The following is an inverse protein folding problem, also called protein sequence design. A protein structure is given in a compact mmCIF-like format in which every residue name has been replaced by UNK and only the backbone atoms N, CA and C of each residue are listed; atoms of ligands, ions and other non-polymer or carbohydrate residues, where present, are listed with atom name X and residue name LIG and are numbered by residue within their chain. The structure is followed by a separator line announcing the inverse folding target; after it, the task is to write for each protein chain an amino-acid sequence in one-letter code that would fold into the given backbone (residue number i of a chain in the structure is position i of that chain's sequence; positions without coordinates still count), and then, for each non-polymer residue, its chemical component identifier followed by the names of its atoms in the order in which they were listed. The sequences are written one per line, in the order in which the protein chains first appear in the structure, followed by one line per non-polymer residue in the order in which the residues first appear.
data_IF_291217074002
#
_entry.id   IF_291217074002
#
_cell.length_a   1.000
_cell.length_b   1.000
_cell.length_c   1.000
_cell.angle_alpha   90.00
_cell.angle_beta   90.00
_cell.angle_gamma   90.00
#
_symmetry.space_group_name_H-M   'P 1'
#
loop_
_entity.id
_entity.type
_entity.pdbx_description
1 polymer ?
#
# COMPACT_ATOMS: atom_id res chain seq x y z
N UNK A 1 -5.28 14.52 -69.56
CA UNK A 1 -4.76 14.15 -70.83
C UNK A 1 -5.53 12.59 -70.49
N UNK A 2 -5.85 11.53 -71.32
CA UNK A 2 -6.20 10.25 -71.12
C UNK A 2 -4.26 9.56 -71.58
N UNK A 3 -4.16 8.02 -71.40
CA UNK A 3 -4.68 7.59 -72.41
C UNK A 3 -4.69 5.66 -71.42
N UNK A 4 -4.91 4.19 -72.04
CA UNK A 4 -5.29 3.48 -71.58
C UNK A 4 -5.30 2.18 -72.12
N UNK A 5 -4.90 1.32 -71.25
CA UNK A 5 -5.36 -0.22 -71.65
C UNK A 5 -4.94 -1.35 -70.44
N UNK A 6 -6.01 -1.86 -70.37
CA UNK A 6 -6.45 -3.42 -70.91
C UNK A 6 -5.44 -4.23 -71.68
N UNK A 7 -5.98 -5.48 -70.74
CA UNK A 7 -6.67 -6.64 -71.36
C UNK A 7 -6.89 -7.87 -70.71
N UNK A 8 -8.02 -8.58 -69.75
CA UNK A 8 -8.43 -10.52 -69.89
C UNK A 8 -7.42 -10.73 -68.99
N UNK A 9 -8.06 -12.23 -69.03
CA UNK A 9 -8.83 -12.85 -68.56
C UNK A 9 -8.27 -14.61 -68.22
N UNK A 10 -9.28 -15.51 -67.51
CA UNK A 10 -9.63 -17.13 -67.24
C UNK A 10 -8.38 -17.69 -66.32
N UNK A 11 -9.37 -18.27 -65.61
CA UNK A 11 -10.85 -19.27 -65.56
C UNK A 11 -10.35 -20.84 -65.91
N UNK A 12 -10.69 -21.64 -64.90
CA UNK A 12 -11.20 -23.39 -64.54
C UNK A 12 -11.12 -23.40 -63.34
N UNK A 13 -11.79 -24.67 -62.51
CA UNK A 13 -12.80 -25.73 -63.06
C UNK A 13 -12.30 -27.24 -63.36
N UNK A 14 -12.37 -27.65 -62.65
CA UNK A 14 -14.01 -28.50 -62.05
C UNK A 14 -14.16 -29.39 -60.79
N UNK A 15 -15.44 -29.92 -60.54
CA UNK A 15 -15.67 -31.39 -59.84
C UNK A 15 -14.96 -32.35 -59.82
N UNK A 16 -14.35 -33.40 -58.76
CA UNK A 16 -15.92 -33.97 -57.85
C UNK A 16 -16.10 -35.21 -57.93
N UNK A 17 -16.95 -36.46 -56.97
CA UNK A 17 -17.18 -36.02 -55.44
C UNK A 17 -17.19 -37.53 -54.47
N UNK A 18 -17.50 -38.12 -53.67
CA UNK A 18 -18.72 -38.49 -53.10
C UNK A 18 -18.87 -39.19 -51.95
N UNK A 19 -19.73 -39.97 -51.64
CA UNK A 19 -20.20 -40.67 -50.08
C UNK A 19 -21.30 -42.02 -50.31
N UNK A 20 -21.22 -42.93 -49.36
CA UNK A 20 -22.00 -42.97 -48.39
C UNK A 20 -21.66 -44.33 -46.75
N UNK A 21 -22.51 -43.80 -45.80
CA UNK A 21 -22.20 -44.51 -44.79
C UNK A 21 -22.67 -46.02 -44.34
N UNK A 22 -22.41 -47.18 -43.64
CA UNK A 22 -22.94 -46.50 -42.01
C UNK A 22 -22.69 -47.46 -40.97
N UNK A 23 -22.72 -47.20 -39.93
CA UNK A 23 -23.64 -47.33 -38.56
C UNK A 23 -23.08 -47.67 -37.52
N UNK A 24 -23.57 -47.54 -36.16
CA UNK A 24 -23.56 -47.96 -34.75
C UNK A 24 -21.95 -47.75 -33.68
N UNK A 25 -22.48 -46.59 -32.94
CA UNK A 25 -21.54 -46.66 -31.61
C UNK A 25 -21.79 -45.41 -31.00
N UNK A 26 -22.28 -45.77 -29.46
CA UNK A 26 -23.15 -45.07 -28.47
C UNK A 26 -22.65 -44.16 -27.26
N UNK A 27 -22.87 -43.16 -26.83
CA UNK A 27 -22.40 -42.82 -26.06
C UNK A 27 -20.59 -41.79 -25.79
N UNK A 28 -20.13 -41.01 -25.97
CA UNK A 28 -20.75 -39.53 -24.27
C UNK A 28 -20.50 -38.42 -24.97
N UNK A 29 -21.02 -37.42 -24.51
CA UNK A 29 -20.41 -36.14 -24.61
C UNK A 29 -19.20 -35.99 -24.12
N UNK A 30 -18.47 -35.39 -24.13
CA UNK A 30 -17.40 -34.49 -24.22
C UNK A 30 -17.47 -33.28 -24.75
N UNK A 31 -17.66 -32.34 -24.20
CA UNK A 31 -17.16 -30.37 -24.37
C UNK A 31 -16.07 -30.45 -24.54
N UNK A 32 -16.08 -29.42 -25.05
CA UNK A 32 -14.87 -28.89 -25.53
C UNK A 32 -13.71 -29.00 -24.42
N UNK A 33 -12.71 -29.13 -24.91
CA UNK A 33 -11.63 -28.66 -23.84
C UNK A 33 -10.69 -27.59 -23.59
N UNK A 34 -11.79 -26.75 -22.59
CA UNK A 34 -10.80 -25.60 -22.01
C UNK A 34 -9.28 -25.45 -22.29
N UNK A 35 -8.88 -25.17 -22.76
CA UNK A 35 -7.34 -24.57 -22.66
C UNK A 35 -7.00 -24.17 -20.90
N UNK A 36 -6.56 -24.44 -20.19
CA UNK A 36 -5.94 -24.60 -18.76
C UNK A 36 -4.93 -23.71 -19.06
N UNK A 37 -5.47 -22.42 -18.96
CA UNK A 37 -4.60 -21.39 -18.18
C UNK A 37 -4.46 -21.83 -16.88
N UNK A 38 -3.94 -22.63 -16.38
CA UNK A 38 -3.37 -23.03 -15.18
C UNK A 38 -2.67 -21.75 -14.77
N UNK A 39 -3.83 -21.12 -13.94
CA UNK A 39 -2.83 -19.86 -13.13
C UNK A 39 -1.21 -19.69 -13.20
N UNK A 40 -1.08 -18.60 -13.18
CA UNK A 40 0.69 -18.38 -12.94
C UNK A 40 0.70 -18.30 -11.59
N UNK A 41 -0.42 -18.06 -11.15
CA UNK A 41 -0.70 -17.59 -9.50
C UNK A 41 -1.03 -18.87 -8.55
N UNK A 42 -1.77 -20.01 -9.25
CA UNK A 42 -1.66 -21.14 -8.81
C UNK A 42 -0.46 -21.80 -8.60
N UNK A 43 0.69 -21.70 -9.11
CA UNK A 43 2.18 -22.80 -9.68
C UNK A 43 2.81 -21.89 -8.69
N UNK A 44 2.64 -20.58 -8.35
CA UNK A 44 3.19 -19.52 -7.42
C UNK A 44 2.70 -19.85 -5.80
N UNK A 45 1.43 -20.64 -5.86
CA UNK A 45 0.74 -20.75 -4.06
C UNK A 45 1.60 -22.42 -3.66
N UNK A 46 1.98 -23.22 -4.70
CA UNK A 46 2.06 -24.24 -4.21
C UNK A 46 3.72 -24.37 -4.14
N UNK A 47 4.55 -23.94 -4.97
CA UNK A 47 6.17 -23.44 -5.23
C UNK A 47 6.27 -22.83 -3.67
N UNK A 48 5.77 -21.65 -3.25
CA UNK A 48 6.07 -20.68 -1.94
C UNK A 48 6.11 -21.51 -0.93
N UNK A 49 5.25 -22.66 -0.95
CA UNK A 49 4.78 -23.59 0.07
C UNK A 49 5.82 -24.44 0.97
N UNK A 50 6.72 -25.29 -0.18
CA UNK A 50 7.17 -26.61 -0.03
C UNK A 50 9.22 -25.72 0.71
N UNK A 51 9.20 -24.10 -0.03
CA UNK A 51 10.30 -24.00 0.23
C UNK A 51 10.20 -23.61 1.40
N UNK A 52 9.28 -23.51 2.60
CA UNK A 52 9.45 -22.89 3.96
C UNK A 52 9.65 -24.03 4.64
N UNK A 53 9.43 -25.59 4.34
CA UNK A 53 9.55 -26.80 5.44
C UNK A 53 10.96 -27.09 6.16
N UNK A 54 11.63 -26.46 6.17
CA UNK A 54 13.42 -26.70 6.79
C UNK A 54 13.68 -25.74 7.22
N UNK A 55 13.20 -25.90 8.83
CA UNK A 55 13.95 -24.63 10.03
C UNK A 55 14.93 -24.14 10.36
N UNK A 56 15.45 -22.97 9.24
CA UNK A 56 16.54 -22.26 10.64
C UNK A 56 16.03 -20.83 9.76
N UNK A 57 15.18 -20.07 10.75
CA UNK A 57 15.06 -20.13 11.78
C UNK A 57 13.21 -20.24 12.22
N UNK A 58 12.57 -20.70 13.12
CA UNK A 58 11.42 -21.14 13.01
C UNK A 58 10.63 -19.63 13.58
N UNK A 59 11.24 -18.53 14.18
CA UNK A 59 10.84 -17.28 14.43
C UNK A 59 10.50 -16.20 13.08
N UNK A 60 10.87 -16.32 12.29
CA UNK A 60 10.86 -15.59 10.63
C UNK A 60 9.33 -16.31 10.06
N UNK A 61 8.69 -17.69 10.16
CA UNK A 61 8.04 -18.18 9.62
C UNK A 61 6.75 -18.00 9.80
N UNK A 62 6.62 -17.31 11.36
CA UNK A 62 5.11 -17.74 12.08
C UNK A 62 4.55 -15.62 11.49
N UNK A 63 5.63 -15.35 11.18
CA UNK A 63 4.66 -13.75 10.35
C UNK A 63 5.04 -13.50 8.76
N UNK A 64 4.67 -14.54 8.42
CA UNK A 64 4.39 -14.70 6.67
C UNK A 64 3.05 -15.68 6.62
N UNK A 65 2.45 -16.32 7.29
CA UNK A 65 1.14 -17.26 8.19
C UNK A 65 -0.01 -17.13 8.73
N UNK A 66 -0.71 -15.85 8.29
CA UNK A 66 -2.10 -15.82 8.73
C UNK A 66 -2.51 -14.24 8.24
N UNK A 67 -3.62 -14.33 7.99
CA UNK A 67 -4.98 -13.51 7.18
C UNK A 67 -4.92 -12.04 8.17
N UNK A 68 -4.13 -11.82 9.40
CA UNK A 68 -4.83 -11.02 10.68
C UNK A 68 -3.89 -9.58 10.89
N UNK A 69 -4.12 -8.67 9.67
CA UNK A 69 -4.37 -7.05 9.17
C UNK A 69 -5.34 -6.54 9.59
N UNK A 70 -6.28 -7.30 9.51
CA UNK A 70 -7.61 -6.84 10.30
C UNK A 70 -7.79 -6.14 11.81
N UNK A 71 -6.86 -6.47 12.07
CA UNK A 71 -6.81 -6.86 13.93
C UNK A 71 -5.89 -6.42 14.55
N UNK A 72 -5.00 -5.22 14.01
CA UNK A 72 -3.84 -4.26 14.50
C UNK A 72 -4.15 -3.52 15.51
N UNK A 73 -3.75 -3.38 17.08
CA UNK A 73 -4.06 -2.82 18.19
C UNK A 73 -3.39 -1.09 17.80
N UNK A 74 -3.82 -0.38 18.52
CA UNK A 74 -3.07 1.02 18.62
C UNK A 74 -1.85 1.51 18.84
N UNK A 75 -0.82 0.43 19.43
CA UNK A 75 0.56 0.17 19.82
C UNK A 75 1.30 -0.05 19.18
N UNK A 76 1.05 -0.51 17.80
CA UNK A 76 2.49 -0.79 16.74
C UNK A 76 3.27 0.52 16.30
N UNK A 77 3.06 1.45 17.09
CA UNK A 77 3.48 2.43 16.80
C UNK A 77 4.59 3.67 17.83
N UNK A 78 4.75 2.70 19.58
CA UNK A 78 5.12 3.34 20.06
C UNK A 78 6.64 3.39 20.23
N UNK A 79 7.42 4.69 20.43
CA UNK A 79 8.91 4.33 20.10
C UNK A 79 9.92 3.88 20.91
N UNK A 80 9.44 3.35 21.77
CA UNK A 80 10.73 1.93 22.90
C UNK A 80 10.64 1.04 22.06
N UNK A 81 11.13 0.06 22.07
CA UNK A 81 11.17 -1.42 20.92
C UNK A 81 11.80 -1.37 19.56
N UNK A 82 13.26 -1.16 19.61
CA UNK A 82 14.09 -1.35 18.53
C UNK A 82 14.87 -2.57 18.54
N UNK A 83 13.51 -4.03 18.28
CA UNK A 83 14.07 -5.01 18.34
C UNK A 83 14.27 -5.25 16.34
N UNK A 84 15.34 -5.79 15.79
CA UNK A 84 15.74 -6.18 14.30
C UNK A 84 14.35 -6.55 13.85
N UNK A 85 13.58 -7.48 13.95
CA UNK A 85 12.29 -8.34 13.96
C UNK A 85 10.92 -6.49 13.86
N UNK A 86 11.19 -5.85 14.54
CA UNK A 86 9.76 -4.81 14.55
C UNK A 86 10.61 -3.55 13.51
N UNK A 87 11.89 -3.28 13.52
CA UNK A 87 12.30 -2.27 12.42
C UNK A 87 11.97 -3.37 10.68
N UNK A 88 12.12 -4.88 10.60
CA UNK A 88 12.25 -5.19 9.49
C UNK A 88 10.35 -5.47 9.03
N UNK A 89 9.61 -5.69 10.20
CA UNK A 89 8.38 -5.57 9.53
C UNK A 89 7.97 -4.48 9.17
N UNK A 90 8.33 -3.22 10.17
CA UNK A 90 7.67 -2.00 9.14
C UNK A 90 8.32 -1.54 8.15
N UNK A 91 9.51 -1.88 8.15
CA UNK A 91 10.21 -1.38 6.40
C UNK A 91 9.39 -2.41 5.50
N UNK A 92 9.01 -3.60 5.67
CA UNK A 92 7.66 -4.18 4.76
C UNK A 92 6.86 -3.46 4.86
N UNK A 93 5.80 -3.16 5.69
CA UNK A 93 4.68 -2.43 5.52
C UNK A 93 4.91 -0.95 4.91
N UNK A 94 5.97 -0.24 5.09
CA UNK A 94 6.47 0.88 4.46
C UNK A 94 6.41 0.41 2.71
N UNK A 95 7.08 -0.94 2.84
CA UNK A 95 7.71 -1.44 1.26
C UNK A 95 5.68 -0.93 0.67
N UNK A 96 5.10 -2.03 1.04
CA UNK A 96 3.92 -2.68 0.42
C UNK A 96 2.78 -1.46 0.25
N UNK A 97 2.91 -0.29 1.44
CA UNK A 97 1.88 0.54 1.30
C UNK A 97 0.74 -0.01 2.18
N UNK A 98 0.23 0.86 3.12
CA UNK A 98 -0.95 1.03 3.57
C UNK A 98 -2.15 1.35 3.26
N UNK A 99 -3.16 0.47 3.04
CA UNK A 99 -4.45 1.12 2.25
C UNK A 99 -5.16 2.55 3.09
N UNK A 100 -6.57 3.07 2.79
CA UNK A 100 -6.73 4.08 2.48
C UNK A 100 -7.68 3.60 4.60
N UNK A 101 -8.07 2.62 4.55
CA UNK A 101 -8.65 2.42 6.06
C UNK A 101 -7.98 2.19 7.01
N UNK A 102 -6.59 1.60 6.88
CA UNK A 102 -6.09 1.77 8.07
C UNK A 102 -5.55 2.93 8.19
N UNK A 103 -4.71 4.09 7.49
CA UNK A 103 -4.66 5.45 7.21
C UNK A 103 -5.64 6.20 8.23
N UNK A 104 -7.10 5.67 7.37
CA UNK A 104 -7.79 6.85 8.38
C UNK A 104 -8.17 6.20 9.73
N UNK A 105 -7.48 5.02 10.20
CA UNK A 105 -7.87 4.76 11.47
C UNK A 105 -6.32 5.33 12.39
N UNK A 106 -5.43 5.41 11.46
CA UNK A 106 -4.60 5.83 12.07
C UNK A 106 -4.35 7.68 12.20
N UNK A 107 -5.16 8.29 11.34
CA UNK A 107 -5.55 9.67 11.11
C UNK A 107 -6.68 10.18 12.20
N UNK A 108 -7.88 9.27 12.26
CA UNK A 108 -8.57 9.59 13.54
C UNK A 108 -8.59 9.84 14.50
N UNK A 109 -7.31 10.22 15.49
CA UNK A 109 -7.13 10.55 16.99
C UNK A 109 -6.16 12.09 16.94
N UNK A 110 -5.70 12.38 15.60
CA UNK A 110 -5.21 13.67 15.37
C UNK A 110 -6.05 14.91 14.71
N UNK A 111 -5.91 15.97 15.15
CA UNK A 111 -6.24 17.42 14.78
C UNK A 111 -6.39 18.02 13.12
N UNK A 112 -5.58 16.90 12.55
CA UNK A 112 -5.42 17.03 10.79
C UNK A 112 -6.64 17.06 10.18
N UNK A 113 -6.96 17.93 9.13
CA UNK A 113 -8.19 18.07 8.56
C UNK A 113 -7.21 17.64 7.14
N UNK A 114 -8.14 17.43 6.09
CA UNK A 114 -8.31 16.73 4.80
C UNK A 114 -7.01 17.46 4.13
N UNK A 115 -6.77 18.61 4.43
CA UNK A 115 -6.00 19.65 3.77
C UNK A 115 -4.50 19.99 4.13
N UNK A 116 -4.59 19.09 5.83
CA UNK A 116 -3.48 19.35 6.06
C UNK A 116 -3.00 17.91 5.77
N UNK A 117 -3.62 16.51 6.08
CA UNK A 117 -3.42 15.85 5.32
C UNK A 117 -2.82 15.99 3.82
N UNK A 118 -3.35 16.67 3.20
CA UNK A 118 -3.05 16.65 1.53
C UNK A 118 -1.35 17.44 1.25
N UNK A 119 -1.27 18.25 2.61
CA UNK A 119 -0.28 19.08 2.79
C UNK A 119 1.76 18.35 3.00
N UNK A 120 0.85 17.59 4.36
CA UNK A 120 2.09 16.38 5.14
C UNK A 120 2.32 15.37 4.08
N UNK A 121 1.21 14.53 3.21
CA UNK A 121 1.50 13.32 2.68
C UNK A 121 2.13 13.80 1.13
N UNK A 122 2.48 15.09 0.85
CA UNK A 122 2.68 16.23 -0.16
C UNK A 122 2.00 15.51 -1.95
N UNK A 123 0.57 15.64 -1.70
CA UNK A 123 -0.03 15.20 -2.60
C UNK A 123 -1.26 16.37 -2.46
N UNK A 124 -2.92 15.94 -2.79
CA UNK A 124 -4.02 16.72 -3.03
C UNK A 124 -4.81 16.17 -2.08
N UNK A 125 -6.27 17.20 -2.10
CA UNK A 125 -6.78 16.63 -1.54
C UNK A 125 -8.10 15.92 -1.90
N UNK A 126 -8.12 15.56 -3.75
CA UNK A 126 -8.58 15.25 -4.72
C UNK A 126 -8.13 13.86 -5.08
N UNK A 127 -6.55 13.75 -4.32
CA UNK A 127 -6.26 12.57 -4.43
C UNK A 127 -6.53 11.50 -3.34
N UNK A 128 -6.25 12.26 -2.17
CA UNK A 128 -6.60 11.63 -0.84
C UNK A 128 -8.53 11.05 -1.24
N UNK A 129 -9.46 11.90 -1.51
CA UNK A 129 -10.53 11.83 -1.80
C UNK A 129 -10.69 10.77 -3.08
N UNK A 130 -9.49 10.44 -3.89
CA UNK A 130 -10.15 9.23 -5.10
C UNK A 130 -9.33 8.13 -4.32
N UNK A 131 -8.41 8.33 -3.42
CA UNK A 131 -7.81 6.83 -2.50
C UNK A 131 -8.82 6.56 -1.87
N UNK A 132 -9.20 7.27 -0.89
CA UNK A 132 -10.94 6.91 -0.23
C UNK A 132 -12.16 6.14 -1.31
N UNK A 133 -12.25 6.84 -2.52
CA UNK A 133 -13.40 6.26 -2.96
C UNK A 133 -13.11 4.87 -3.78
N UNK A 134 -12.02 4.26 -4.40
CA UNK A 134 -11.53 3.47 -4.89
C UNK A 134 -10.56 2.42 -3.91
N UNK A 135 -10.61 2.78 -2.46
CA UNK A 135 -9.81 1.82 -1.25
C UNK A 135 -8.26 1.93 -1.68
N UNK A 136 -7.41 2.68 -2.12
CA UNK A 136 -6.14 2.40 -2.74
C UNK A 136 -5.57 2.47 -1.65
N UNK A 137 -4.44 1.90 -2.20
CA UNK A 137 -3.07 2.14 -1.41
C UNK A 137 -1.95 2.56 -1.15
N UNK A 138 -1.60 3.59 -0.33
CA UNK A 138 -0.68 4.89 -0.32
C UNK A 138 0.87 4.51 -1.29
N UNK A 139 1.32 5.39 -1.44
CA UNK A 139 3.14 4.70 -2.24
C UNK A 139 3.85 4.75 -0.54
N UNK A 140 4.89 4.50 -0.89
CA UNK A 140 5.94 3.93 0.01
C UNK A 140 5.77 5.11 0.91
N UNK A 141 6.40 5.99 0.07
CA UNK A 141 7.18 7.21 0.70
C UNK A 141 5.81 8.07 1.63
N UNK A 142 4.68 7.56 1.16
CA UNK A 142 3.55 8.75 1.99
C UNK A 142 3.24 7.43 2.94
N UNK A 143 3.53 5.99 3.04
CA UNK A 143 2.92 5.20 4.08
C UNK A 143 4.10 5.15 5.03
N UNK A 144 5.30 5.94 4.61
CA UNK A 144 5.93 6.35 5.57
C UNK A 144 6.20 7.40 6.21
N UNK A 145 5.27 8.34 6.10
CA UNK A 145 5.37 9.99 6.76
C UNK A 145 3.73 9.63 7.37
N UNK A 146 2.78 8.78 6.84
CA UNK A 146 1.22 8.13 7.83
C UNK A 146 2.45 7.84 9.03
N UNK A 147 3.28 6.56 8.97
CA UNK A 147 4.03 6.12 10.23
C UNK A 147 4.58 7.11 10.94
N UNK A 148 5.69 8.03 10.50
CA UNK A 148 6.31 8.92 10.66
C UNK A 148 5.56 9.83 11.69
N UNK A 149 4.75 10.34 11.68
CA UNK A 149 3.79 11.22 11.64
C UNK A 149 2.26 10.88 13.32
N UNK A 150 2.19 9.53 12.93
CA UNK A 150 1.68 8.62 14.32
C UNK A 150 2.37 8.54 15.14
N UNK A 151 3.83 7.91 15.23
CA UNK A 151 5.07 8.19 16.01
C UNK A 151 5.21 9.18 16.71
N UNK A 152 4.96 10.26 16.14
CA UNK A 152 5.67 11.54 16.35
C UNK A 152 4.31 11.94 17.21
N UNK A 153 2.85 11.92 16.21
CA UNK A 153 1.99 12.38 17.36
C UNK A 153 1.51 11.37 18.89
N UNK A 154 2.01 10.16 19.25
CA UNK A 154 1.85 9.31 19.96
C UNK A 154 2.65 9.99 21.10
N UNK A 155 4.07 10.20 20.80
CA UNK A 155 5.35 10.76 21.84
C UNK A 155 4.82 12.34 22.21
N UNK A 156 4.06 12.46 21.45
CA UNK A 156 3.66 14.53 21.80
C UNK A 156 2.40 14.63 22.68
N UNK A 157 1.48 13.25 22.65
CA UNK A 157 0.68 13.47 23.41
C UNK A 157 0.64 12.62 25.01
N UNK A 158 2.07 11.67 25.09
CA UNK A 158 3.07 10.98 25.86
C UNK A 158 3.64 12.14 26.88
N UNK A 159 4.17 13.10 25.96
CA UNK A 159 5.29 13.95 26.92
C UNK A 159 4.35 15.28 27.34
N UNK A 160 3.21 15.61 26.91
CA UNK A 160 2.11 16.66 26.91
C UNK A 160 1.34 16.11 28.60
N UNK A 161 1.10 15.00 28.21
CA UNK A 161 0.40 14.07 29.25
C UNK A 161 -1.09 14.45 28.98
N UNK A 162 -1.81 14.71 27.46
CA UNK A 162 -2.26 14.74 27.43
C UNK A 162 -3.01 15.59 26.00
N UNK A 163 -4.21 15.33 24.96
CA UNK A 163 -4.09 15.29 24.10
C UNK A 163 -4.22 16.39 23.71
N UNK A 164 -5.40 17.49 23.77
CA UNK A 164 -5.30 19.02 24.02
C UNK A 164 -4.73 19.94 23.95
N UNK A 165 -3.43 19.62 24.52
CA UNK A 165 -2.59 19.94 25.48
C UNK A 165 -1.36 20.25 24.01
N UNK A 166 -1.43 18.84 23.81
CA UNK A 166 -0.01 18.50 22.50
C UNK A 166 -0.72 19.24 21.56
N UNK A 167 -2.23 18.98 20.50
CA UNK A 167 -2.75 19.86 20.04
C UNK A 167 -2.70 21.34 19.92
N UNK A 168 -2.79 22.18 20.65
CA UNK A 168 -2.68 23.12 21.42
C UNK A 168 -1.20 23.87 21.05
N UNK A 169 -0.13 23.07 21.59
CA UNK A 169 1.29 23.46 20.91
C UNK A 169 1.80 23.03 19.71
N UNK A 170 1.12 21.97 18.75
CA UNK A 170 1.26 22.01 17.30
C UNK A 170 0.78 23.61 16.64
N UNK A 171 -0.02 23.62 16.95
CA UNK A 171 -0.65 25.41 16.55
C UNK A 171 -0.09 26.28 17.56
N UNK A 172 0.92 26.36 18.20
CA UNK A 172 1.35 27.33 18.99
C UNK A 172 2.94 27.90 17.86
N UNK A 173 3.18 28.99 17.72
CA UNK A 173 4.70 29.24 17.59
C UNK A 173 5.39 28.88 18.88
N UNK A 174 6.50 28.09 18.24
CA UNK A 174 7.57 27.45 19.08
C UNK A 174 8.72 28.59 18.82
N UNK A 175 9.26 28.90 20.46
CA UNK A 175 10.47 29.68 19.93
C UNK A 175 11.83 28.97 19.58
N UNK A 176 12.08 28.46 19.60
CA UNK A 176 13.29 27.08 19.54
C UNK A 176 13.17 26.40 18.38
N UNK A 177 12.19 26.36 17.59
CA UNK A 177 11.86 25.97 16.49
C UNK A 177 11.63 27.61 15.53
N UNK A 178 12.30 28.75 15.92
CA UNK A 178 12.34 29.78 15.18
C UNK A 178 10.98 30.65 14.79
N UNK A 179 10.22 30.86 15.73
CA UNK A 179 8.88 31.44 16.02
C UNK A 179 8.11 30.53 14.98
N UNK A 180 8.08 29.53 14.63
CA UNK A 180 7.31 28.62 13.64
C UNK A 180 6.38 27.44 14.36
N UNK A 181 4.86 27.27 13.62
CA UNK A 181 4.11 26.25 14.38
C UNK A 181 4.82 25.27 13.75
N UNK A 182 4.71 24.05 15.01
CA UNK A 182 5.29 22.61 14.55
C UNK A 182 4.53 22.03 13.78
N UNK A 183 3.06 22.24 13.49
CA UNK A 183 2.30 21.40 12.42
C UNK A 183 3.10 21.64 10.91
N UNK A 184 3.38 23.20 10.58
CA UNK A 184 3.86 23.72 9.33
C UNK A 184 5.14 22.99 9.30
N UNK A 185 5.47 22.08 9.78
CA UNK A 185 6.95 21.42 9.33
C UNK A 185 6.82 20.06 9.34
N UNK A 186 5.70 19.60 8.94
CA UNK A 186 5.12 17.84 9.14
C UNK A 186 4.92 17.84 7.53
N UNK A 187 5.43 18.49 6.94
CA UNK A 187 5.39 17.90 5.19
C UNK A 187 6.75 17.24 4.81
N UNK A 188 7.78 17.70 5.55
CA UNK A 188 9.03 17.03 5.66
C UNK A 188 9.81 16.07 6.65
N UNK A 189 10.35 14.88 6.05
CA UNK A 189 10.86 14.38 7.30
C UNK A 189 12.16 15.20 8.64
N UNK A 190 12.71 16.24 7.56
CA UNK A 190 13.36 17.06 8.69
C UNK A 190 12.66 17.56 9.48
N UNK A 191 11.52 18.76 8.79
CA UNK A 191 11.03 19.26 9.86
C UNK A 191 10.55 18.48 11.02
N UNK A 192 10.13 16.99 10.64
CA UNK A 192 9.36 16.24 11.36
C UNK A 192 10.21 15.85 12.57
N UNK A 193 11.66 15.62 11.92
CA UNK A 193 12.75 15.54 13.32
C UNK A 193 12.93 16.78 14.10
N UNK A 194 12.76 17.87 13.52
CA UNK A 194 13.09 18.91 14.16
C UNK A 194 11.63 19.47 15.53
N UNK A 195 10.83 18.68 15.24
CA UNK A 195 9.30 18.48 16.20
C UNK A 195 9.70 17.75 17.32
N UNK A 196 10.00 16.42 16.95
CA UNK A 196 10.62 14.97 17.47
C UNK A 196 11.72 15.60 18.95
N UNK A 197 12.80 16.25 18.25
CA UNK A 197 13.93 16.90 18.95
C UNK A 197 13.31 17.61 19.99
N UNK A 198 12.66 18.43 19.72
CA UNK A 198 11.92 20.01 20.56
C UNK A 198 11.20 18.72 21.24
N UNK A 199 9.92 17.75 21.43
CA UNK A 199 9.46 16.97 22.25
C UNK A 199 10.71 16.38 23.38
N UNK A 200 11.49 15.77 22.78
CA UNK A 200 12.56 15.43 23.77
C UNK A 200 13.26 16.32 24.66
N UNK A 201 13.43 17.52 24.05
CA UNK A 201 14.06 18.61 25.19
C UNK A 201 12.66 19.30 26.26
N UNK A 202 11.90 19.01 25.95
CA UNK A 202 10.37 19.37 26.63
C UNK A 202 10.71 18.09 27.74
N UNK A 203 10.18 16.77 27.17
CA UNK A 203 10.49 15.45 28.50
C UNK A 203 11.61 15.75 29.27
N UNK A 204 12.39 16.50 29.20
CA UNK A 204 13.51 16.24 30.29
C UNK A 204 13.94 17.99 31.00
N UNK A 205 12.41 18.68 30.68
CA UNK A 205 12.64 19.79 31.27
C UNK A 205 13.61 21.13 30.33
N UNK A 206 14.20 20.16 29.27
CA UNK A 206 15.36 21.40 28.95
C UNK A 206 14.59 22.58 28.15
N UNK A 207 14.82 23.77 29.05
CA UNK A 207 14.71 24.91 28.40
C UNK A 207 15.15 25.71 27.11
N UNK A 208 14.74 26.04 26.21
CA UNK A 208 15.95 26.35 25.02
C UNK A 208 14.99 28.00 24.58
#
# INVERSE_FOLDING_TARGET
MEKKTTTKQGKSADKGSDSPSPRTGSRSRKAPKARHRGTKAAALKSANLEALEKPQDARYGLLIAQPQLEALPGDFATFDWNDDYRGHALVRVIRHGIDYGVFEKMAEPMPFEQEAWATILNTTTRTLDRYKKEHRSFKSQQTERIIEIKQLYQKGVDVFGDKDNFDAWLETENLSLGRIRPVSLLDTSVGIHMVKDELGRIEHGILA
#
